data_IF_468760367112
#
_entry.id   IF_468760367112
#
_cell.length_a   1.000
_cell.length_b   1.000
_cell.length_c   1.000
_cell.angle_alpha   90.00
_cell.angle_beta   90.00
_cell.angle_gamma   90.00
#
_symmetry.space_group_name_H-M   'P 1'
#
loop_
_entity.id
_entity.type
_entity.pdbx_description
1 polymer ?
#
# COMPACT_ATOMS: atom_id res chain seq x y z
N UNK A 1 12.19 14.83 -12.00
CA UNK A 1 13.19 13.75 -11.62
C UNK A 1 12.20 12.73 -11.28
N UNK A 2 11.13 12.81 -11.41
CA UNK A 2 9.91 11.86 -11.60
C UNK A 2 10.50 10.28 -10.99
N UNK A 3 10.61 9.93 -9.57
CA UNK A 3 11.05 8.95 -8.98
C UNK A 3 10.21 7.56 -10.23
N UNK A 4 11.14 6.39 -9.96
CA UNK A 4 10.38 5.19 -10.80
C UNK A 4 9.53 4.34 -9.87
N UNK A 5 9.02 4.94 -9.20
CA UNK A 5 8.08 4.44 -8.81
C UNK A 5 6.75 4.59 -9.39
N UNK A 6 6.26 5.81 -9.21
CA UNK A 6 5.50 6.80 -9.98
C UNK A 6 4.99 6.07 -11.73
N UNK A 7 5.80 5.80 -12.45
CA UNK A 7 5.60 5.16 -13.53
C UNK A 7 5.73 3.75 -13.11
N UNK A 8 5.64 2.51 -12.23
CA UNK A 8 6.08 1.56 -12.06
C UNK A 8 4.20 0.83 -10.75
N UNK A 9 4.20 1.85 -9.94
CA UNK A 9 2.32 2.29 -9.62
C UNK A 9 1.24 1.84 -10.67
N UNK A 10 1.22 1.08 -11.98
CA UNK A 10 0.39 1.14 -12.90
C UNK A 10 -1.17 1.13 -11.88
N UNK A 11 -1.64 1.93 -10.98
CA UNK A 11 -2.89 2.13 -10.90
C UNK A 11 -4.11 1.40 -11.22
N UNK A 12 -3.81 1.59 -12.66
CA UNK A 12 -5.35 1.03 -13.66
C UNK A 12 -5.41 -0.28 -13.09
N UNK A 13 -4.56 -1.46 -12.81
CA UNK A 13 -4.43 -2.56 -13.10
C UNK A 13 -6.13 -2.83 -11.61
N UNK A 14 -5.18 -2.14 -10.46
CA UNK A 14 -6.07 -2.41 -8.61
C UNK A 14 -7.23 -1.65 -9.10
N UNK A 15 -7.39 -0.38 -9.55
CA UNK A 15 -8.86 0.55 -9.78
C UNK A 15 -9.50 -0.67 -10.67
N UNK A 16 -9.27 -0.57 -11.93
CA UNK A 16 -10.19 -1.49 -13.15
C UNK A 16 -10.60 -3.10 -11.83
N UNK A 17 -10.12 -3.70 -11.20
CA UNK A 17 -10.16 -5.11 -10.48
C UNK A 17 -10.92 -4.61 -9.04
N UNK A 18 -11.54 -3.57 -8.94
CA UNK A 18 -12.08 -2.61 -8.00
C UNK A 18 -13.56 -2.92 -8.66
N UNK A 19 -13.43 -2.05 -9.75
CA UNK A 19 -14.53 -1.35 -10.22
C UNK A 19 -15.23 -3.17 -11.05
N UNK A 20 -14.71 -3.88 -11.17
CA UNK A 20 -15.04 -5.74 -12.16
C UNK A 20 -15.27 -6.54 -10.63
N UNK A 21 -15.08 -5.85 -9.59
CA UNK A 21 -15.45 -6.91 -7.97
C UNK A 21 -14.38 -8.13 -8.19
N UNK A 22 -13.27 -7.87 -8.77
CA UNK A 22 -12.19 -8.96 -9.12
C UNK A 22 -11.02 -9.07 -7.60
N UNK A 23 -10.57 -10.18 -7.24
CA UNK A 23 -9.37 -10.18 -7.06
C UNK A 23 -8.07 -9.96 -7.37
N UNK A 24 -7.11 -9.06 -7.52
CA UNK A 24 -6.07 -8.81 -7.61
C UNK A 24 -4.80 -9.32 -7.19
N UNK A 25 -4.05 -10.32 -7.35
CA UNK A 25 -2.55 -11.20 -7.02
C UNK A 25 -1.39 -9.85 -7.56
N UNK A 26 -0.93 -9.34 -6.25
CA UNK A 26 0.46 -8.26 -6.52
C UNK A 26 1.66 -9.56 -5.96
N UNK A 27 2.58 -9.50 -7.16
CA UNK A 27 3.72 -10.53 -6.97
C UNK A 27 4.85 -9.44 -7.31
N UNK A 28 6.06 -10.49 -6.38
CA UNK A 28 7.84 -10.35 -7.36
C UNK A 28 8.43 -11.64 -7.03
N UNK A 29 9.57 -12.05 -7.69
CA UNK A 29 10.38 -13.11 -7.53
C UNK A 29 9.93 -13.20 -5.91
N UNK A 30 10.59 -12.90 -5.18
CA UNK A 30 10.53 -13.22 -3.86
C UNK A 30 9.46 -13.26 -2.83
N UNK A 31 8.58 -12.23 -3.09
CA UNK A 31 7.63 -11.56 -2.36
C UNK A 31 7.93 -10.38 -0.90
N UNK A 32 9.14 -10.02 -1.25
CA UNK A 32 9.90 -9.50 -0.16
C UNK A 32 10.50 -7.89 -0.19
N UNK A 33 10.77 -7.67 -1.59
CA UNK A 33 10.94 -6.47 -1.63
C UNK A 33 9.58 -5.48 -2.81
N UNK A 34 9.64 -5.88 -3.68
CA UNK A 34 8.68 -5.10 -5.23
C UNK A 34 7.55 -5.26 -4.56
N UNK A 35 6.63 -6.14 -4.25
CA UNK A 35 5.21 -6.51 -4.32
C UNK A 35 4.81 -5.55 -2.94
N UNK A 36 5.73 -5.84 -2.07
CA UNK A 36 4.96 -5.01 -0.40
C UNK A 36 5.23 -4.19 -0.64
N UNK A 37 6.67 -3.11 -1.74
CA UNK A 37 6.33 -1.47 -1.64
C UNK A 37 4.93 -1.12 -2.79
N UNK A 38 4.34 -1.98 -3.63
CA UNK A 38 3.20 -2.19 -4.23
C UNK A 38 2.17 -1.90 -3.48
N UNK A 39 2.03 -2.75 -2.51
CA UNK A 39 0.82 -3.03 -1.60
C UNK A 39 0.87 -1.75 -0.75
N UNK A 40 2.40 -1.19 -0.20
CA UNK A 40 2.35 0.07 0.48
C UNK A 40 1.39 0.90 0.12
N UNK A 41 2.12 1.17 -0.93
CA UNK A 41 1.76 2.55 -1.89
C UNK A 41 -0.07 2.43 -2.29
N UNK A 42 -0.59 1.55 -2.27
CA UNK A 42 -1.84 1.10 -2.43
C UNK A 42 -2.78 1.25 -1.68
N UNK A 43 -2.19 1.44 -0.24
CA UNK A 43 -2.12 1.02 1.24
C UNK A 43 -2.88 2.51 1.65
N UNK A 44 -1.74 2.78 1.70
CA UNK A 44 -1.84 4.78 2.03
C UNK A 44 -2.75 5.31 1.33
N UNK A 45 -2.62 4.87 -0.29
CA UNK A 45 -3.32 5.81 -0.49
C UNK A 45 -5.19 5.38 -0.95
N UNK A 46 -5.55 4.40 -0.14
CA UNK A 46 -6.92 4.00 -0.43
C UNK A 46 -7.38 4.09 1.31
N UNK A 47 -6.75 3.70 2.38
CA UNK A 47 -6.78 4.16 3.88
C UNK A 47 -6.44 5.20 4.09
N UNK A 48 -5.99 6.17 3.61
CA UNK A 48 -5.47 7.84 3.98
C UNK A 48 -4.54 7.85 4.92
N UNK A 49 -3.68 6.87 5.23
CA UNK A 49 -2.91 6.83 6.22
C UNK A 49 -1.27 6.63 5.75
N UNK A 50 -0.19 7.03 7.32
CA UNK A 50 0.93 6.72 7.16
C UNK A 50 1.67 5.32 6.78
N UNK A 51 3.02 5.98 6.40
CA UNK A 51 3.90 4.43 5.54
C UNK A 51 4.30 3.42 6.96
N UNK A 52 4.21 4.21 8.16
CA UNK A 52 4.55 3.47 9.20
C UNK A 52 3.01 2.54 9.95
N UNK A 53 2.02 2.93 9.57
CA UNK A 53 1.00 2.11 9.69
C UNK A 53 0.58 1.33 8.51
N UNK A 54 0.72 1.65 7.64
CA UNK A 54 0.76 0.29 6.82
C UNK A 54 1.73 -0.63 6.40
N UNK A 55 3.18 -0.22 6.97
CA UNK A 55 3.94 -1.17 6.93
C UNK A 55 3.63 -2.08 8.35
N UNK A 56 3.17 -1.82 9.47
CA UNK A 56 3.18 -2.80 10.53
C UNK A 56 1.63 -3.92 10.14
N UNK A 57 0.82 -3.17 9.67
CA UNK A 57 -0.29 -3.89 8.96
C UNK A 57 0.15 -4.68 8.06
N UNK A 58 0.99 -4.50 7.53
CA UNK A 58 1.66 -5.50 6.39
C UNK A 58 2.18 -6.59 6.83
N UNK A 59 3.00 -5.94 7.95
CA UNK A 59 3.89 -6.91 8.18
C UNK A 59 3.47 -8.51 9.57
N UNK A 60 2.32 -7.63 9.79
CA UNK A 60 1.66 -8.77 10.86
C UNK A 60 0.63 -10.22 9.86
N UNK A 61 0.49 -9.62 8.40
CA UNK A 61 -0.36 -10.70 6.96
C UNK A 61 1.07 -11.29 6.72
N UNK A 62 2.56 -10.58 6.22
CA UNK A 62 3.73 -11.14 5.78
C UNK A 62 4.71 -10.64 6.73
N UNK A 63 5.12 -11.58 7.49
CA UNK A 63 6.25 -11.51 8.24
C UNK A 63 7.28 -11.48 7.76
N UNK A 64 7.74 -11.74 6.36
CA UNK A 64 8.87 -11.70 5.81
C UNK A 64 9.01 -10.14 4.65
N UNK A 65 8.52 -9.08 4.80
CA UNK A 65 8.60 -7.92 4.22
C UNK A 65 10.00 -7.72 4.67
N UNK A 66 10.36 -7.11 3.32
CA UNK A 66 11.82 -6.31 3.93
C UNK A 66 11.56 -5.51 2.49
N UNK A 67 11.04 -4.17 1.76
CA UNK A 67 11.36 -3.35 0.89
C UNK A 67 12.89 -2.94 0.98
N UNK A 68 13.43 -2.61 -0.07
CA UNK A 68 14.58 -2.30 0.30
C UNK A 68 14.58 -0.26 0.89
N UNK A 69 15.83 -0.07 1.18
CA UNK A 69 15.40 1.65 1.84
C UNK A 69 15.68 2.64 0.26
N UNK A 70 15.47 2.23 -0.80
CA UNK A 70 15.59 3.09 -1.76
C UNK A 70 13.77 3.24 -2.11
N UNK A 71 13.09 2.08 -2.09
CA UNK A 71 11.74 2.02 -1.73
C UNK A 71 10.95 2.65 -1.04
N UNK A 72 11.39 2.83 0.54
CA UNK A 72 10.99 3.12 1.69
C UNK A 72 11.40 4.17 1.26
N UNK A 73 12.36 5.08 0.99
CA UNK A 73 12.23 6.46 0.20
C UNK A 73 11.04 7.03 -0.85
N UNK A 74 11.13 6.37 -1.75
CA UNK A 74 10.46 6.38 -2.78
C UNK A 74 8.67 6.63 -2.08
N UNK A 75 8.07 5.70 -1.34
CA UNK A 75 7.08 5.73 -0.88
C UNK A 75 6.84 6.74 0.40
N UNK A 76 7.99 7.42 1.03
CA UNK A 76 7.62 8.69 1.94
C UNK A 76 7.19 9.74 1.13
N UNK A 77 8.28 9.91 0.21
CA UNK A 77 8.04 10.70 -1.04
C UNK A 77 6.69 10.80 -1.96
N UNK A 78 6.06 9.77 -2.14
CA UNK A 78 4.73 9.28 -2.98
C UNK A 78 3.67 9.93 -1.63
N UNK A 79 3.92 9.68 -0.08
CA UNK A 79 3.28 9.81 0.82
C UNK A 79 3.01 11.39 0.91
N UNK A 80 4.05 12.13 0.69
CA UNK A 80 4.05 13.50 0.71
C UNK A 80 3.43 14.00 -0.42
N UNK A 81 3.07 13.29 -1.39
CA UNK A 81 2.78 13.85 -3.12
C UNK A 81 0.95 13.94 -3.14
N UNK A 82 0.55 12.85 -2.03
CA UNK A 82 -0.89 12.78 -1.92
C UNK A 82 -1.83 14.06 -1.25
N UNK A 83 -2.93 13.92 -1.98
CA UNK A 83 -3.49 15.39 -1.93
C UNK A 83 -4.82 15.60 -0.37
N UNK A 84 -4.16 14.84 0.48
CA UNK A 84 -4.58 14.31 1.44
C UNK A 84 -3.70 14.26 2.71
N UNK A 85 -3.64 15.15 4.14
CA UNK A 85 -2.87 14.14 5.45
C UNK A 85 -3.05 12.66 5.59
N UNK A 86 -1.97 12.09 6.38
CA UNK A 86 -1.68 10.62 6.37
C UNK A 86 -1.63 10.32 7.67
N UNK A 87 -2.04 10.71 8.83
CA UNK A 87 -2.31 10.13 10.22
C UNK A 87 -2.00 8.87 10.91
N UNK A 88 -1.07 8.74 11.57
CA UNK A 88 -0.67 7.18 12.24
C UNK A 88 -2.16 7.13 12.35
N UNK A 89 -3.02 5.55 11.95
CA UNK A 89 -3.83 4.90 12.28
C UNK A 89 -3.22 3.59 13.06
N UNK A 90 -3.53 3.06 14.48
CA UNK A 90 -3.57 2.01 14.28
C UNK A 90 -4.03 0.24 14.13
N UNK A 91 -4.18 0.06 12.93
CA UNK A 91 -4.75 -0.92 12.69
C UNK A 91 -4.38 -2.07 12.91
N UNK A 92 -3.55 -2.68 14.27
CA UNK A 92 -3.08 -3.67 14.88
C UNK A 92 -4.19 -4.46 15.58
N UNK A 93 -5.18 -3.75 15.63
CA UNK A 93 -6.42 -4.46 16.32
C UNK A 93 -7.79 -4.51 15.85
N UNK A 94 -7.41 -4.26 14.14
CA UNK A 94 -8.73 -4.21 13.40
C UNK A 94 -9.24 -5.89 12.85
N UNK A 95 -10.02 -5.86 12.74
CA UNK A 95 -10.66 -7.35 12.34
C UNK A 95 -10.21 -7.12 10.82
N UNK A 96 -10.30 -8.01 9.84
CA UNK A 96 -10.01 -8.11 8.74
C UNK A 96 -11.24 -7.41 7.78
N UNK A 97 -13.12 -7.79 8.66
CA UNK A 97 -14.01 -6.99 8.33
C UNK A 97 -14.13 -5.85 8.20
N UNK A 98 -13.76 -5.40 9.14
CA UNK A 98 -13.11 -3.92 9.48
C UNK A 98 -12.25 -3.11 8.71
N UNK A 99 -10.55 -3.12 8.05
CA UNK A 99 -9.52 -3.34 7.28
C UNK A 99 -10.30 -3.08 5.44
N UNK A 100 -11.39 -4.47 5.38
CA UNK A 100 -12.00 -4.06 4.17
C UNK A 100 -12.90 -3.33 4.54
N UNK A 101 -13.77 -2.77 5.02
CA UNK A 101 -14.84 -1.76 5.24
C UNK A 101 -13.75 0.03 5.19
N UNK A 102 -12.72 0.04 5.68
CA UNK A 102 -11.85 1.21 5.31
C UNK A 102 -11.09 1.33 3.95
N UNK A 103 -10.85 0.22 3.21
CA UNK A 103 -10.04 0.13 2.24
C UNK A 103 -11.75 0.42 0.88
N UNK A 104 -12.50 0.39 1.42
CA UNK A 104 -13.53 -0.13 0.43
C UNK A 104 -14.77 1.14 0.28
N UNK A 105 -14.44 2.49 1.16
CA UNK A 105 -15.16 3.33 1.48
C UNK A 105 -15.74 4.56 0.86
N UNK A 106 -15.02 4.52 -0.63
CA UNK A 106 -15.29 5.33 -1.65
C UNK A 106 -16.46 4.41 -3.10
#
# INVERSE_FOLDING_TARGET
>A
MYSRLAHSIQFLVLEQAYLKKAGVLVHCHAGVSRSPAICLAYLMSTAKTSLNSCYDYLMKIQPNISPNFGFLTDLEEYGKSLPFDLPDNDFTNLSNVQLEALLHKN
#
